data_IF_543855612587
#
_entry.id   IF_543855612587
#
_cell.length_a   1.000
_cell.length_b   1.000
_cell.length_c   1.000
_cell.angle_alpha   90.00
_cell.angle_beta   90.00
_cell.angle_gamma   90.00
#
_symmetry.space_group_name_H-M   'P 1'
#
loop_
_entity.id
_entity.type
_entity.pdbx_description
1 polymer ?
#
# COMPACT_ATOMS: atom_id res chain seq x y z
N UNK A 1 9.72 22.64 -14.81
CA UNK A 1 8.09 22.91 -14.90
C UNK A 1 7.63 21.55 -14.47
N UNK A 2 6.76 21.94 -13.36
CA UNK A 2 6.32 20.60 -12.91
C UNK A 2 7.08 20.47 -11.36
N UNK A 3 6.22 19.07 -10.41
CA UNK A 3 6.73 18.83 -9.36
C UNK A 3 7.83 18.01 -9.44
N UNK A 4 8.76 18.26 -8.35
CA UNK A 4 10.22 17.63 -8.06
C UNK A 4 9.38 16.01 -7.65
N UNK A 5 10.86 14.70 -8.51
CA UNK A 5 10.88 13.61 -8.26
C UNK A 5 10.05 13.29 -6.79
N UNK A 6 10.87 14.35 -5.64
CA UNK A 6 10.31 14.38 -4.06
C UNK A 6 9.35 14.58 -3.64
N UNK A 7 8.50 15.27 -4.75
CA UNK A 7 7.07 15.76 -4.49
C UNK A 7 5.93 14.89 -4.92
N UNK A 8 6.29 14.40 -5.83
CA UNK A 8 5.43 13.16 -6.47
C UNK A 8 5.66 12.04 -5.62
N UNK A 9 6.83 11.21 -5.44
CA UNK A 9 6.93 10.52 -4.07
C UNK A 9 6.30 10.60 -3.54
N UNK A 10 6.19 11.54 -2.55
CA UNK A 10 5.43 12.05 -1.37
C UNK A 10 3.76 12.29 -1.88
N UNK A 11 3.42 12.33 -3.26
CA UNK A 11 2.26 12.12 -3.32
C UNK A 11 1.64 10.51 -3.68
N UNK A 12 2.10 9.61 -4.43
CA UNK A 12 1.96 8.60 -4.80
C UNK A 12 1.66 7.42 -3.49
N UNK A 13 3.14 7.86 -3.37
CA UNK A 13 3.47 6.53 -2.31
C UNK A 13 2.79 7.25 -0.84
N UNK A 14 1.23 6.18 -0.53
CA UNK A 14 0.37 6.10 0.48
C UNK A 14 1.11 6.15 2.03
N UNK A 15 2.02 6.32 2.04
CA UNK A 15 2.99 5.82 3.33
C UNK A 15 3.50 7.39 3.84
N UNK A 16 3.95 7.54 2.47
CA UNK A 16 5.16 8.68 2.72
C UNK A 16 4.24 10.25 2.70
N UNK A 17 3.01 10.08 1.90
CA UNK A 17 1.72 10.62 2.24
C UNK A 17 1.32 11.24 3.79
N UNK A 18 1.03 9.95 4.38
CA UNK A 18 0.27 9.87 5.82
C UNK A 18 1.14 10.56 6.41
N UNK A 19 2.60 10.07 6.41
CA UNK A 19 3.72 10.63 7.26
C UNK A 19 3.81 12.06 7.19
N UNK A 20 3.58 12.48 5.90
CA UNK A 20 3.83 13.91 5.53
C UNK A 20 2.81 14.60 6.09
N UNK A 21 1.31 14.51 6.08
CA UNK A 21 -0.08 14.62 6.49
C UNK A 21 0.22 14.67 8.24
N UNK A 22 0.70 13.90 9.08
CA UNK A 22 0.88 13.76 10.15
C UNK A 22 2.09 15.07 10.69
N UNK A 23 2.70 14.87 10.32
CA UNK A 23 4.06 15.87 10.28
C UNK A 23 3.11 17.43 10.20
N UNK A 24 2.51 17.52 9.65
CA UNK A 24 1.96 19.17 9.67
C UNK A 24 0.73 19.09 10.44
N UNK A 25 0.19 18.01 11.15
CA UNK A 25 -0.42 18.10 12.37
C UNK A 25 -1.72 17.56 11.22
N UNK A 26 -2.25 17.30 10.55
CA UNK A 26 -3.35 16.66 9.97
C UNK A 26 -2.98 15.48 10.35
N UNK A 27 -4.92 14.99 10.31
CA UNK A 27 -5.41 13.51 10.99
C UNK A 27 -5.67 12.81 9.28
N UNK A 28 -5.41 11.66 9.61
CA UNK A 28 -5.76 10.72 8.28
C UNK A 28 -6.55 9.44 8.76
N UNK A 29 -7.39 9.03 7.77
CA UNK A 29 -8.14 7.46 8.22
C UNK A 29 -7.08 6.49 8.93
N UNK A 30 -7.19 5.73 9.83
CA UNK A 30 -6.23 4.95 10.50
C UNK A 30 -6.62 3.97 9.64
N UNK A 31 -5.31 3.27 9.43
CA UNK A 31 -4.71 2.19 8.38
C UNK A 31 -3.61 1.43 8.79
N UNK A 32 -3.47 0.76 7.63
CA UNK A 32 -2.53 -0.70 7.82
C UNK A 32 -2.35 -0.62 7.03
N UNK A 33 -0.68 -1.53 6.48
CA UNK A 33 -0.36 -1.81 5.46
C UNK A 33 0.17 -3.67 6.05
N UNK A 34 -0.42 -4.73 5.06
CA UNK A 34 -0.15 -5.76 4.86
C UNK A 34 0.36 -6.14 3.45
N UNK A 35 1.24 -6.65 4.07
CA UNK A 35 2.68 -6.69 2.88
C UNK A 35 3.74 -7.53 2.76
N UNK A 36 3.56 -8.15 4.39
CA UNK A 36 4.79 -9.23 4.65
C UNK A 36 6.62 -8.74 4.59
N UNK A 37 6.49 -7.19 4.61
CA UNK A 37 7.60 -6.99 4.00
C UNK A 37 9.27 -7.18 5.10
N UNK A 38 8.73 -7.85 6.57
CA UNK A 38 9.65 -7.38 7.23
C UNK A 38 10.32 -9.30 6.99
N UNK A 39 9.49 -10.47 6.33
CA UNK A 39 9.98 -11.70 5.30
C UNK A 39 10.04 -11.22 4.54
N UNK A 40 9.87 -10.32 3.60
CA UNK A 40 10.50 -10.00 2.37
C UNK A 40 11.78 -9.83 3.13
N UNK A 41 12.21 -8.64 3.38
CA UNK A 41 13.15 -8.15 4.10
C UNK A 41 14.66 -9.02 3.81
N UNK A 42 13.95 -10.18 5.29
CA UNK A 42 14.97 -10.99 5.77
C UNK A 42 15.29 -12.20 4.55
N UNK A 43 14.20 -12.39 3.73
CA UNK A 43 14.24 -13.22 2.70
C UNK A 43 15.68 -12.63 1.74
N UNK A 44 15.24 -12.08 1.58
CA UNK A 44 16.64 -10.99 0.39
C UNK A 44 17.61 -11.04 1.55
N UNK A 45 18.15 -10.24 2.35
CA UNK A 45 19.13 -10.19 3.13
C UNK A 45 19.87 -11.81 3.23
N UNK A 46 19.36 -12.22 2.98
CA UNK A 46 19.83 -13.93 3.05
C UNK A 46 20.27 -14.36 1.68
N UNK A 47 19.46 -14.02 1.11
CA UNK A 47 19.69 -13.86 -0.34
C UNK A 47 21.34 -13.19 -0.85
N UNK A 48 21.22 -11.97 -0.47
CA UNK A 48 22.60 -10.99 -0.85
C UNK A 48 23.64 -11.53 -0.16
N UNK A 49 23.45 -12.17 0.95
CA UNK A 49 24.59 -12.52 2.23
C UNK A 49 25.00 -14.05 1.64
N UNK A 50 24.15 -14.42 0.87
CA UNK A 50 24.78 -15.66 -0.22
C UNK A 50 26.23 -15.27 -1.21
N UNK A 51 25.12 -14.19 -2.14
CA UNK A 51 25.72 -14.05 -2.98
C UNK A 51 27.10 -13.23 -2.61
N UNK A 52 27.53 -12.67 -1.82
CA UNK A 52 28.52 -11.80 -1.26
C UNK A 52 29.91 -12.54 -1.14
N UNK A 53 29.63 -13.90 -0.19
CA UNK A 53 30.21 -15.39 -0.25
C UNK A 53 30.54 -16.69 -1.08
N UNK A 54 29.58 -16.45 -2.47
CA UNK A 54 29.80 -17.02 -3.11
C UNK A 54 30.07 -16.71 -4.53
N UNK A 55 31.04 -17.95 -5.21
CA UNK A 55 31.42 -17.65 -6.63
C UNK A 55 31.27 -18.69 -7.88
N UNK A 56 31.41 -18.05 -8.93
CA UNK A 56 31.18 -19.61 -9.68
C UNK A 56 30.13 -20.41 -9.98
N UNK A 57 30.30 -22.06 -9.92
CA UNK A 57 29.08 -22.59 -10.00
C UNK A 57 28.12 -22.60 -8.85
N UNK A 58 28.76 -22.26 -7.71
CA UNK A 58 27.97 -22.22 -6.25
C UNK A 58 27.04 -20.60 -6.52
N UNK A 59 27.74 -19.90 -6.72
CA UNK A 59 26.56 -18.88 -6.88
C UNK A 59 25.81 -18.78 -7.98
N UNK A 60 25.96 -19.36 -9.32
CA UNK A 60 25.09 -19.99 -10.32
C UNK A 60 23.72 -20.83 -9.34
N UNK A 61 24.05 -21.80 -8.73
CA UNK A 61 22.75 -22.51 -8.35
C UNK A 61 22.44 -21.98 -6.96
N UNK A 62 22.76 -20.48 -6.25
CA UNK A 62 21.68 -19.89 -5.40
C UNK A 62 21.16 -19.18 -6.32
N UNK A 63 21.63 -18.66 -7.50
CA UNK A 63 20.70 -17.51 -8.49
C UNK A 63 19.20 -18.65 -8.85
N UNK A 64 19.32 -19.81 -9.23
CA UNK A 64 18.77 -20.98 -10.00
C UNK A 64 17.62 -20.94 -9.00
N UNK A 65 18.08 -21.32 -7.88
CA UNK A 65 17.34 -21.60 -6.36
C UNK A 65 16.30 -20.54 -6.39
N UNK A 66 17.03 -19.77 -6.24
CA UNK A 66 16.46 -18.26 -5.82
C UNK A 66 15.53 -17.89 -6.60
N UNK A 67 15.50 -18.03 -7.92
CA UNK A 67 14.68 -18.20 -8.87
C UNK A 67 13.40 -19.07 -9.02
N UNK A 68 14.05 -20.34 -9.26
CA UNK A 68 12.97 -22.03 -8.62
C UNK A 68 11.60 -21.55 -7.43
N UNK A 69 12.27 -20.48 -6.54
CA UNK A 69 11.94 -20.55 -5.07
C UNK A 69 10.92 -19.59 -5.40
N UNK A 70 10.76 -19.12 -5.99
CA UNK A 70 9.95 -17.30 -6.33
C UNK A 70 8.34 -17.70 -5.74
N UNK A 71 7.79 -18.80 -6.36
CA UNK A 71 6.40 -19.07 -6.33
C UNK A 71 5.81 -19.59 -4.86
N UNK A 72 6.83 -20.32 -4.63
CA UNK A 72 6.61 -20.79 -2.63
C UNK A 72 7.20 -19.29 -1.41
N UNK A 73 7.75 -18.52 -2.19
CA UNK A 73 7.91 -16.98 -1.07
C UNK A 73 6.64 -16.35 -1.43
N UNK A 74 6.43 -16.70 -2.20
CA UNK A 74 4.84 -15.33 -3.01
C UNK A 74 4.03 -16.04 -2.25
N UNK A 75 3.58 -17.35 -2.11
CA UNK A 75 2.58 -18.03 -1.23
C UNK A 75 2.57 -17.88 0.06
N UNK A 76 4.07 -17.38 0.61
CA UNK A 76 4.51 -17.69 2.39
C UNK A 76 4.13 -15.68 2.56
N UNK A 77 4.20 -14.93 1.18
CA UNK A 77 4.43 -13.59 1.42
C UNK A 77 3.00 -13.29 2.19
N UNK A 78 2.04 -13.92 0.67
CA UNK A 78 0.72 -13.69 1.02
C UNK A 78 -0.09 -14.22 2.38
N UNK A 79 0.30 -15.75 2.63
CA UNK A 79 0.30 -16.03 4.18
C UNK A 79 0.17 -15.09 5.32
N UNK A 80 1.77 -14.41 5.21
CA UNK A 80 1.53 -13.38 6.40
C UNK A 80 1.10 -12.26 6.00
N UNK A 81 0.92 -11.85 4.83
CA UNK A 81 0.30 -10.35 4.64
C UNK A 81 -1.43 -10.99 4.46
N UNK A 82 -1.82 -11.70 5.06
CA UNK A 82 -3.31 -12.32 5.59
C UNK A 82 -3.23 -12.38 6.83
N UNK A 83 -2.38 -12.34 7.36
CA UNK A 83 -1.93 -12.40 9.25
C UNK A 83 -1.98 -11.24 9.31
N UNK A 84 -1.59 -10.35 8.73
CA UNK A 84 -1.15 -8.54 8.74
C UNK A 84 -2.62 -8.05 8.66
N UNK A 85 -3.03 -8.52 8.09
CA UNK A 85 -4.59 -8.10 7.47
C UNK A 85 -5.39 -8.58 8.71
N UNK A 86 -5.44 -9.87 8.98
CA UNK A 86 -6.36 -9.80 10.13
C UNK A 86 -6.02 -9.36 11.44
N UNK A 87 -4.65 -8.93 11.32
CA UNK A 87 -4.01 -7.82 12.85
C UNK A 87 -4.74 -6.16 12.87
N UNK A 88 -5.06 -6.06 11.56
CA UNK A 88 -5.03 -4.49 10.85
C UNK A 88 -6.36 -4.86 11.11
N UNK A 89 -7.44 -5.94 10.64
CA UNK A 89 -9.41 -5.82 10.87
C UNK A 89 -9.21 -5.59 12.75
N UNK A 90 -8.75 -6.48 13.49
CA UNK A 90 -8.95 -6.27 14.90
C UNK A 90 -8.49 -5.01 15.61
N UNK A 91 -7.41 -3.54 15.01
CA UNK A 91 -7.53 -2.43 15.16
C UNK A 91 -8.25 -1.39 14.46
N UNK A 92 -8.56 -1.61 13.21
CA UNK A 92 -9.42 -0.84 12.73
C UNK A 92 -11.15 -0.74 12.39
N UNK A 93 -11.69 -2.37 12.69
CA UNK A 93 -12.70 -2.37 12.90
C UNK A 93 -13.78 -2.45 11.22
N UNK A 94 -14.84 -2.79 11.32
CA UNK A 94 -15.90 -2.41 10.19
C UNK A 94 -16.55 -1.60 10.31
N UNK A 95 -16.99 -0.87 9.40
CA UNK A 95 -16.74 -1.54 7.68
C UNK A 95 -15.18 -0.79 7.22
N UNK A 96 -14.30 -1.78 6.63
CA UNK A 96 -13.10 -1.14 6.22
C UNK A 96 -13.05 -1.25 4.30
N UNK A 97 -12.30 -0.18 4.36
CA UNK A 97 -11.65 -0.08 2.67
C UNK A 97 -10.36 -1.20 2.62
N UNK A 98 -10.41 -1.67 1.91
CA UNK A 98 -9.31 -2.20 1.29
C UNK A 98 -8.87 -1.80 -0.22
N UNK A 99 -7.44 -1.38 -0.50
CA UNK A 99 -7.05 -0.58 -1.58
C UNK A 99 -5.86 -1.87 -2.24
N UNK A 100 -5.60 -2.34 -2.85
CA UNK A 100 -4.41 -3.13 -3.52
C UNK A 100 -3.24 -1.79 -3.70
N UNK A 101 -1.75 -2.05 -3.77
CA UNK A 101 -1.06 -1.27 -3.73
C UNK A 101 -0.80 -1.67 -5.38
N UNK A 102 -0.59 -0.39 -6.33
CA UNK A 102 -0.06 -0.56 -7.59
C UNK A 102 -1.23 -1.43 -8.63
N UNK A 103 -2.53 -1.43 -8.38
CA UNK A 103 -3.66 -1.29 -8.90
C UNK A 103 -4.10 -0.40 -9.51
N UNK A 104 -5.10 -0.32 -11.06
CA UNK A 104 -5.51 1.04 -11.46
C UNK A 104 -7.13 0.50 -11.86
N UNK A 105 -7.88 1.41 -11.22
CA UNK A 105 -9.08 1.91 -11.58
C UNK A 105 -10.22 1.08 -10.03
N UNK A 106 -9.66 0.31 -9.33
CA UNK A 106 -10.00 -0.15 -8.16
C UNK A 106 -9.79 -1.29 -8.23
N UNK A 107 -8.80 -2.34 -9.18
CA UNK A 107 -8.94 -3.67 -9.32
C UNK A 107 -8.39 -4.36 -7.77
N UNK A 108 -9.48 -5.53 -7.69
CA UNK A 108 -9.01 -6.36 -6.58
C UNK A 108 -9.50 -5.71 -4.90
N UNK A 109 -9.58 -4.30 -5.34
CA UNK A 109 -10.26 -3.20 -3.79
C UNK A 109 -12.13 -3.52 -3.88
N UNK A 110 -12.20 -2.86 -2.43
CA UNK A 110 -13.41 -2.94 -2.34
C UNK A 110 -13.75 -2.82 -0.69
N UNK A 111 -15.30 -2.39 -0.22
CA UNK A 111 -15.40 -2.20 1.08
C UNK A 111 -15.85 -3.39 1.44
N UNK A 112 -15.59 -3.74 3.01
CA UNK A 112 -15.91 -5.34 4.00
C UNK A 112 -16.54 -4.10 4.65
N UNK A 113 -18.27 -5.03 4.54
CA UNK A 113 -18.82 -4.81 5.63
C UNK A 113 -19.01 -5.82 7.03
N UNK A 114 -18.14 -7.21 6.35
CA UNK A 114 -18.73 -8.24 6.65
C UNK A 114 -16.90 -8.95 7.26
N UNK A 115 -16.71 -10.00 7.77
CA UNK A 115 -15.25 -10.53 8.31
C UNK A 115 -15.20 -11.39 6.67
N UNK A 116 -16.34 -11.89 6.16
CA UNK A 116 -15.73 -13.32 5.23
C UNK A 116 -15.99 -12.16 3.91
N UNK A 117 -16.24 -11.08 3.94
CA UNK A 117 -16.04 -10.56 2.93
C UNK A 117 -14.54 -9.60 2.89
N UNK A 118 -14.05 -9.55 4.08
CA UNK A 118 -12.89 -8.83 4.19
C UNK A 118 -12.06 -9.58 3.66
N UNK A 119 -12.18 -11.15 4.06
CA UNK A 119 -10.88 -12.24 3.82
C UNK A 119 -11.27 -12.10 1.86
N UNK A 120 -12.38 -12.31 1.75
CA UNK A 120 -12.58 -12.80 0.13
C UNK A 120 -11.51 -11.49 -0.25
N UNK A 121 -11.61 -9.57 -0.14
CA UNK A 121 -11.48 -8.75 -0.56
C UNK A 121 -9.87 -8.76 -0.77
N UNK A 122 -9.57 -8.80 0.38
CA UNK A 122 -7.91 -9.02 0.89
C UNK A 122 -7.01 -10.50 -0.09
N UNK A 123 -7.58 -11.29 -0.26
CA UNK A 123 -7.26 -12.14 -1.14
C UNK A 123 -7.37 -12.18 -2.17
N UNK A 124 -7.75 -11.43 -3.07
CA UNK A 124 -8.11 -11.06 -3.76
C UNK A 124 -7.12 -9.64 -4.62
N UNK A 125 -6.88 -8.87 -3.33
CA UNK A 125 -6.38 -7.47 -3.04
C UNK A 125 -4.60 -8.25 -3.39
N UNK A 126 -4.00 -8.80 -2.70
CA UNK A 126 -3.27 -9.67 -2.24
C UNK A 126 -2.67 -10.16 -3.92
N UNK A 127 -3.49 -10.78 -4.53
CA UNK A 127 -3.33 -11.15 -5.76
C UNK A 127 -3.32 -10.40 -6.96
N UNK A 128 -4.45 -9.48 -6.97
CA UNK A 128 -3.98 -8.78 -7.84
C UNK A 128 -2.82 -7.64 -7.96
N UNK A 129 -2.59 -7.20 -6.90
CA UNK A 129 -1.17 -6.43 -6.35
C UNK A 129 -0.01 -6.99 -6.58
N UNK A 130 0.88 -6.73 -7.78
CA UNK A 130 2.35 -6.87 -8.10
C UNK A 130 3.05 -7.14 -7.30
N UNK A 131 2.88 -6.51 -5.70
CA UNK A 131 3.55 -6.41 -4.83
C UNK A 131 3.26 -7.17 -3.42
N UNK A 132 2.24 -7.87 -4.11
CA UNK A 132 1.16 -8.64 -2.91
C UNK A 132 0.97 -7.63 -1.60
N UNK A 133 0.63 -6.31 -1.59
CA UNK A 133 0.14 -5.48 -0.54
C UNK A 133 -0.84 -4.47 -0.72
N UNK A 134 -1.33 -4.54 0.51
CA UNK A 134 -2.62 -4.11 0.55
C UNK A 134 -2.59 -3.00 1.38
N UNK A 135 -3.38 -2.21 1.20
CA UNK A 135 -3.67 -0.83 2.42
C UNK A 135 -5.10 -1.37 2.89
N UNK A 136 -5.42 -1.68 4.11
CA UNK A 136 -6.67 -1.38 4.97
C UNK A 136 -6.93 -0.33 5.69
N UNK A 137 -8.06 0.40 5.72
CA UNK A 137 -8.69 1.98 6.33
C UNK A 137 -10.07 1.52 6.56
N UNK A 138 -10.10 2.57 8.07
CA UNK A 138 -11.45 2.62 8.87
C UNK A 138 -12.04 3.24 7.12
N UNK A 139 -13.01 2.68 7.07
CA UNK A 139 -14.42 3.38 6.19
C UNK A 139 -14.40 5.09 6.95
N UNK A 140 -14.69 5.85 5.82
CA UNK A 140 -15.40 7.47 6.20
C UNK A 140 -16.95 7.59 4.81
N UNK A 141 -17.35 5.86 4.74
CA UNK A 141 -18.43 6.20 4.26
C UNK A 141 -19.45 7.70 4.86
N UNK A 142 -20.27 7.92 4.25
CA UNK A 142 -21.13 9.28 4.71
C UNK A 142 -20.69 10.21 5.26
N UNK A 143 -19.58 10.46 5.10
CA UNK A 143 -18.89 11.98 5.01
C UNK A 143 -18.58 12.16 3.87
N UNK A 144 -18.49 14.10 4.04
CA UNK A 144 -18.32 14.83 2.56
C UNK A 144 -17.07 15.06 2.30
N UNK A 145 -16.96 15.32 1.15
CA UNK A 145 -15.59 14.87 -0.01
C UNK A 145 -15.68 16.32 -0.06
N UNK A 146 -14.56 16.88 0.24
CA UNK A 146 -14.46 17.63 -0.48
C UNK A 146 -12.70 17.95 -1.51
N UNK A 147 -12.82 18.36 -2.79
CA UNK A 147 -11.91 18.94 -3.38
C UNK A 147 -10.92 20.37 -3.58
N UNK A 148 -9.78 20.78 -3.34
CA UNK A 148 -9.40 21.88 -3.35
C UNK A 148 -8.19 21.85 -4.72
N UNK A 149 -8.64 22.78 -5.60
CA UNK A 149 -7.45 23.01 -6.86
C UNK A 149 -6.52 23.95 -6.16
N UNK A 150 -5.42 23.63 -5.88
CA UNK A 150 -3.87 24.31 -5.42
C UNK A 150 -3.17 24.51 -6.38
N UNK A 151 -2.61 25.88 -6.32
CA UNK A 151 -1.72 26.16 -7.46
C UNK A 151 -0.53 26.90 -6.64
N UNK A 152 0.62 26.70 -6.84
CA UNK A 152 1.88 26.83 -6.26
C UNK A 152 3.53 27.16 -7.42
N UNK A 153 3.64 28.66 -6.82
CA UNK A 153 4.84 28.31 -7.72
C UNK A 153 6.44 28.19 -7.24
N UNK A 154 7.09 28.52 -7.78
CA UNK A 154 8.77 28.58 -7.34
C UNK A 154 8.52 28.99 -5.93
N UNK A 155 8.34 30.33 -6.16
CA UNK A 155 8.44 31.43 -5.34
C UNK A 155 7.40 31.76 -3.93
N UNK A 156 7.02 30.57 -3.69
CA UNK A 156 6.43 30.16 -2.58
C UNK A 156 4.96 30.73 -2.53
N UNK A 157 4.53 31.57 -3.26
CA UNK A 157 3.31 32.19 -3.85
C UNK A 157 2.48 30.71 -3.73
N UNK A 158 0.97 30.35 -2.77
CA UNK A 158 0.16 29.58 -3.16
C UNK A 158 -1.25 30.23 -3.29
N UNK A 159 -2.16 29.24 -4.35
CA UNK A 159 -3.35 29.92 -4.48
C UNK A 159 -4.45 28.82 -4.48
N UNK A 160 -5.78 29.06 -3.53
CA UNK A 160 -6.60 28.12 -3.78
C UNK A 160 -7.24 28.64 -4.68
N UNK A 161 -7.62 28.22 -5.69
CA UNK A 161 -8.70 28.32 -6.80
C UNK A 161 -10.25 28.22 -7.05
N UNK A 162 -10.46 26.76 -6.08
CA UNK A 162 -11.98 26.76 -5.60
C UNK A 162 -12.16 25.50 -4.79
N UNK A 163 -12.40 25.54 -4.31
CA UNK A 163 -13.23 24.36 -3.92
C UNK A 163 -14.73 23.76 -4.35
N UNK A 164 -14.52 22.11 -4.23
CA UNK A 164 -15.56 21.54 -4.50
C UNK A 164 -16.38 20.40 -3.75
N UNK A 165 -17.37 20.64 -3.84
CA UNK A 165 -18.17 19.24 -3.16
C UNK A 165 -18.53 18.16 -3.95
N UNK A 166 -18.03 17.00 -4.09
CA UNK A 166 -18.08 15.94 -4.58
C UNK A 166 -19.51 14.90 -4.09
N UNK A 167 -20.23 15.46 -4.86
CA UNK A 167 -21.31 14.42 -5.04
C UNK A 167 -22.11 13.01 -4.67
N UNK A 168 -20.75 12.14 -5.23
CA UNK A 168 -20.74 11.19 -5.03
C UNK A 168 -20.19 10.99 -3.38
N UNK A 169 -20.52 9.25 -2.56
CA UNK A 169 -20.10 9.37 -1.40
C UNK A 169 -18.36 9.20 -1.05
N UNK A 170 -18.27 9.34 0.33
CA UNK A 170 -16.80 8.79 0.10
C UNK A 170 -16.61 7.55 0.01
N UNK A 171 -15.60 6.81 -0.10
CA UNK A 171 -14.96 5.66 -0.53
C UNK A 171 -15.70 4.78 -1.45
N UNK A 172 -16.49 5.20 -2.36
CA UNK A 172 -17.44 4.94 -3.98
C UNK A 172 -15.92 4.86 -4.78
#
# INVERSE_FOLDING_TARGET
IGATADAIDKAEDRQLFREAMTRIGLETPKSRLANASAMKKADRDAYLAGQEKLSGDALAELERQWTLGESERRKRYQQQAMAEALMALSEIGLPAIIRPSFTMGGTGGGIAYTRDEFLDIIERGLDASPTNEVLIEESVLGWKEYEMEVVRDKKDNCIIICSIENLDPMGV
#
